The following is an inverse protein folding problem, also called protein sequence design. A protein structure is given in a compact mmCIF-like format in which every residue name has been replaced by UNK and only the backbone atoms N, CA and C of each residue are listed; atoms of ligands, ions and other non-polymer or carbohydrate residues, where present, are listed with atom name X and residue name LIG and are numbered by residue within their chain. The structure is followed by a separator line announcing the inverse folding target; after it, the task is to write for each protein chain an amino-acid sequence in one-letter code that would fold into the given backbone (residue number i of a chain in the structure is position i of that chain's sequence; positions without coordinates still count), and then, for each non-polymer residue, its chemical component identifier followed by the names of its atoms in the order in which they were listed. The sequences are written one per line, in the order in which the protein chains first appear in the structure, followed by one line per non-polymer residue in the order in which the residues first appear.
data_IF_905234430556
#
_entry.id   IF_905234430556
#
_cell.length_a   1.000
_cell.length_b   1.000
_cell.length_c   1.000
_cell.angle_alpha   90.00
_cell.angle_beta   90.00
_cell.angle_gamma   90.00
#
_symmetry.space_group_name_H-M   'P 1'
#
loop_
_entity.id
_entity.type
_entity.pdbx_description
1 polymer ?
#
# COMPACT_ATOMS: atom_id res chain seq x y z
N UNK A 1 -21.09 3.49 -3.08
CA UNK A 1 -19.98 2.70 -3.08
C UNK A 1 -19.01 3.59 -3.56
N UNK A 2 -17.68 3.41 -2.63
CA UNK A 2 -16.84 4.61 -2.90
C UNK A 2 -15.66 3.81 -3.85
N UNK A 3 -14.86 4.88 -4.41
CA UNK A 3 -13.71 4.61 -5.14
C UNK A 3 -12.77 5.16 -4.88
N UNK A 4 -11.75 4.26 -5.13
CA UNK A 4 -10.31 4.24 -4.54
C UNK A 4 -9.34 4.25 -5.70
N UNK A 5 -8.63 5.26 -5.98
CA UNK A 5 -7.46 5.30 -7.09
C UNK A 5 -6.36 4.42 -6.81
N UNK A 6 -6.10 3.79 -8.11
CA UNK A 6 -4.69 3.12 -7.47
C UNK A 6 -3.20 3.32 -8.31
N UNK A 7 -2.19 3.91 -7.68
CA UNK A 7 -1.25 4.29 -9.10
C UNK A 7 -0.58 3.49 -9.28
N UNK A 8 -0.16 2.73 -10.35
CA UNK A 8 1.32 2.11 -11.15
C UNK A 8 1.82 2.71 -11.38
N UNK A 9 3.49 3.15 -11.19
CA UNK A 9 4.21 4.27 -12.09
C UNK A 9 5.39 3.87 -11.47
N UNK A 10 6.26 4.45 -11.77
CA UNK A 10 7.86 4.64 -11.79
C UNK A 10 7.98 5.73 -11.08
N UNK A 11 8.52 6.11 -10.01
CA UNK A 11 9.25 6.97 -9.15
C UNK A 11 10.57 7.57 -9.85
N UNK A 12 10.83 8.63 -9.91
CA UNK A 12 12.58 9.33 -9.64
C UNK A 12 13.04 9.61 -8.48
N UNK A 13 14.42 9.40 -9.15
CA UNK A 13 15.30 10.02 -7.87
C UNK A 13 14.84 10.78 -7.24
N UNK A 14 14.37 11.99 -7.53
CA UNK A 14 13.90 13.10 -7.48
C UNK A 14 12.55 13.36 -6.73
N UNK A 15 12.55 13.32 -5.69
CA UNK A 15 10.88 13.52 -4.78
C UNK A 15 10.23 14.77 -5.39
N UNK A 16 10.71 15.77 -5.87
CA UNK A 16 10.46 17.01 -6.49
C UNK A 16 9.93 16.42 -8.01
N UNK A 17 9.81 15.94 -8.54
CA UNK A 17 9.03 15.79 -9.86
C UNK A 17 8.13 13.96 -9.71
N UNK A 18 8.57 13.25 -8.19
CA UNK A 18 7.20 12.47 -8.07
C UNK A 18 5.78 13.43 -7.52
N UNK A 19 6.56 14.54 -6.83
CA UNK A 19 5.10 15.24 -6.56
C UNK A 19 4.26 15.85 -7.66
N UNK A 20 5.41 16.58 -8.96
CA UNK A 20 4.29 16.46 -9.88
C UNK A 20 3.68 15.92 -10.70
N UNK A 21 4.47 14.52 -10.28
CA UNK A 21 3.56 13.56 -10.47
C UNK A 21 2.80 12.87 -9.55
N UNK A 22 2.61 13.06 -8.72
CA UNK A 22 1.51 12.74 -7.91
C UNK A 22 0.40 13.84 -8.25
N UNK A 23 0.60 15.02 -8.35
CA UNK A 23 -0.15 16.10 -8.60
C UNK A 23 -1.29 15.63 -9.88
N UNK A 24 -0.50 15.15 -11.13
CA UNK A 24 -1.32 14.74 -12.49
C UNK A 24 -2.11 13.19 -11.73
N UNK A 25 -1.87 12.36 -11.07
CA UNK A 25 -2.60 11.06 -10.41
C UNK A 25 -3.83 11.51 -9.52
N UNK A 26 -3.61 12.48 -8.62
CA UNK A 26 -4.34 13.21 -7.72
C UNK A 26 -5.28 14.03 -8.60
N UNK A 27 -5.30 14.54 -8.96
CA UNK A 27 -6.33 15.53 -10.57
C UNK A 27 -7.24 14.13 -11.04
N UNK A 28 -6.31 13.48 -11.95
CA UNK A 28 -7.75 12.57 -12.39
C UNK A 28 -8.10 12.05 -11.38
N UNK A 29 -7.61 11.51 -10.32
CA UNK A 29 -8.50 10.85 -9.74
C UNK A 29 -9.50 11.72 -8.75
N UNK A 30 -9.33 12.58 -8.98
CA UNK A 30 -10.45 13.68 -8.54
C UNK A 30 -11.37 13.79 -9.73
N UNK A 31 -11.15 14.28 -10.55
CA UNK A 31 -12.53 14.59 -11.85
C UNK A 31 -12.95 13.08 -11.91
N UNK A 32 -12.54 11.35 -11.62
CA UNK A 32 -13.39 10.56 -11.68
C UNK A 32 -13.89 9.95 -10.44
N UNK A 33 -14.16 11.01 -9.84
CA UNK A 33 -14.91 11.03 -8.19
C UNK A 33 -14.46 10.01 -7.43
N UNK A 34 -12.61 9.87 -7.04
CA UNK A 34 -12.34 8.96 -6.28
C UNK A 34 -12.03 9.79 -4.85
N UNK A 35 -12.35 9.12 -3.90
CA UNK A 35 -12.12 9.65 -2.24
C UNK A 35 -11.30 9.60 -1.61
N UNK A 36 -10.16 8.57 -2.35
CA UNK A 36 -9.17 8.21 -2.45
C UNK A 36 -7.88 7.81 -3.17
N UNK A 37 -6.66 8.29 -2.59
CA UNK A 37 -5.68 7.52 -4.06
C UNK A 37 -4.32 6.69 -2.97
N UNK A 38 -4.11 5.67 -3.79
CA UNK A 38 -2.97 4.85 -2.71
C UNK A 38 -1.44 5.18 -3.74
N UNK A 39 -0.61 5.31 -3.70
CA UNK A 39 0.77 5.26 -4.16
C UNK A 39 1.77 4.37 -4.12
N UNK A 40 2.86 3.41 -4.57
CA UNK A 40 3.37 2.46 -4.44
C UNK A 40 4.60 2.38 -2.97
N UNK A 41 5.04 1.44 -3.01
CA UNK A 41 5.88 1.57 -1.65
C UNK A 41 7.18 2.65 -2.40
N UNK A 42 7.60 3.15 -1.80
CA UNK A 42 8.88 4.11 -1.82
C UNK A 42 8.75 5.09 -2.96
N UNK A 43 7.55 5.41 -3.34
CA UNK A 43 7.10 6.90 -3.81
C UNK A 43 7.62 7.86 -3.68
N UNK A 44 7.91 7.94 -2.80
CA UNK A 44 8.88 9.62 -2.32
C UNK A 44 10.44 9.77 -3.54
N UNK A 45 10.64 8.40 -3.16
CA UNK A 45 12.06 8.54 -3.83
C UNK A 45 12.37 6.91 -4.28
N UNK A 46 12.90 6.79 -5.86
CA UNK A 46 13.13 5.41 -6.08
C UNK A 46 14.82 5.19 -6.75
N UNK A 47 15.51 4.00 -5.88
CA UNK A 47 16.46 4.23 -6.28
C UNK A 47 16.54 2.50 -7.12
N UNK A 48 17.24 2.22 -8.62
CA UNK A 48 17.22 1.04 -9.54
C UNK A 48 18.47 0.40 -9.17
N UNK A 49 19.43 1.38 -8.85
CA UNK A 49 20.84 0.61 -8.97
C UNK A 49 21.21 -0.31 -7.16
N UNK A 50 22.25 -1.06 -8.08
CA UNK A 50 22.56 -2.19 -6.96
C UNK A 50 23.10 -1.93 -5.53
N UNK A 51 22.78 -0.89 -4.97
CA UNK A 51 23.59 -0.11 -3.63
C UNK A 51 22.29 0.22 -3.01
N UNK A 52 21.10 0.09 -3.59
CA UNK A 52 19.80 0.88 -2.72
C UNK A 52 19.39 1.79 -1.86
N UNK A 53 20.82 2.48 -1.57
CA UNK A 53 21.00 3.32 -0.28
C UNK A 53 20.10 4.38 0.13
N UNK A 54 18.71 4.52 0.61
CA UNK A 54 17.65 5.28 0.15
C UNK A 54 17.83 6.13 1.70
N UNK A 55 19.04 6.23 2.36
CA UNK A 55 19.32 6.98 3.54
C UNK A 55 19.92 8.20 3.17
N UNK A 56 20.60 8.38 2.18
CA UNK A 56 20.81 9.66 1.58
C UNK A 56 19.78 10.52 1.26
N UNK A 57 18.61 10.16 1.22
CA UNK A 57 18.00 11.27 0.19
C UNK A 57 16.21 10.97 1.55
N UNK A 58 16.53 10.18 2.58
CA UNK A 58 15.41 9.98 4.08
C UNK A 58 15.15 11.53 4.04
N UNK A 59 13.71 11.74 4.31
CA UNK A 59 12.77 12.76 4.76
C UNK A 59 12.36 12.19 6.24
N UNK A 60 12.31 13.48 7.36
CA UNK A 60 11.28 12.96 7.82
C UNK A 60 10.08 13.10 7.98
N UNK A 61 8.89 12.75 8.60
CA UNK A 61 7.41 13.14 8.25
C UNK A 61 7.02 14.24 8.16
N UNK A 62 7.77 15.52 8.87
CA UNK A 62 7.40 16.89 8.92
C UNK A 62 8.30 17.70 7.57
N UNK A 63 9.07 16.09 7.05
CA UNK A 63 9.95 16.80 5.59
C UNK A 63 8.94 17.21 4.52
N UNK A 64 10.05 17.91 3.71
CA UNK A 64 9.68 19.14 2.02
C UNK A 64 8.69 18.11 1.91
N UNK A 65 9.04 16.68 1.17
CA UNK A 65 7.98 15.92 0.60
C UNK A 65 6.79 15.98 1.28
N UNK A 66 6.60 15.13 2.66
CA UNK A 66 5.39 14.98 3.34
C UNK A 66 4.57 16.63 3.39
N UNK A 67 4.99 18.04 3.66
CA UNK A 67 4.15 19.16 3.36
C UNK A 67 3.67 18.86 1.77
N UNK A 68 4.60 18.57 0.75
CA UNK A 68 4.12 19.16 -0.10
C UNK A 68 2.72 18.15 -0.65
N UNK A 69 2.86 16.61 0.02
CA UNK A 69 1.87 16.05 -0.28
C UNK A 69 0.63 16.39 0.72
N UNK A 70 0.88 16.90 1.91
CA UNK A 70 -0.10 17.43 2.72
C UNK A 70 -0.99 18.39 2.17
N UNK A 71 0.06 19.82 1.12
CA UNK A 71 -0.60 20.63 0.15
C UNK A 71 -1.44 19.86 -0.89
N UNK A 72 -1.28 18.92 -1.28
CA UNK A 72 -1.91 18.25 -2.57
C UNK A 72 -3.32 17.42 -1.83
N UNK A 73 -3.32 16.93 -0.84
CA UNK A 73 -4.04 16.34 -0.07
C UNK A 73 -5.41 17.34 0.50
N UNK A 74 -5.24 18.31 0.81
CA UNK A 74 -5.78 19.81 0.99
C UNK A 74 -6.27 20.48 -0.01
N UNK A 75 -5.39 20.84 -0.91
CA UNK A 75 -6.11 21.09 -1.97
C UNK A 75 -7.37 20.50 -3.22
N UNK A 76 -6.82 19.36 -3.33
CA UNK A 76 -8.08 18.46 -3.78
C UNK A 76 -9.16 17.55 -3.32
N UNK A 77 -9.04 17.91 -1.81
CA UNK A 77 -9.96 17.11 -0.39
C UNK A 77 -9.50 15.60 -1.27
N UNK A 78 -8.63 15.42 -0.89
CA UNK A 78 -8.18 14.08 -1.16
C UNK A 78 -7.63 12.95 -0.47
N UNK A 79 -8.30 11.81 0.51
CA UNK A 79 -7.37 10.54 1.17
C UNK A 79 -5.88 10.63 0.01
N UNK A 80 -5.08 10.60 1.01
CA UNK A 80 -3.93 10.16 0.04
C UNK A 80 -3.16 9.42 0.88
N UNK A 81 -2.34 8.25 0.19
CA UNK A 81 -1.55 6.97 0.78
C UNK A 81 -0.21 7.12 0.16
N UNK A 82 0.64 7.36 0.43
CA UNK A 82 2.28 7.23 -0.31
C UNK A 82 3.33 6.29 0.73
N UNK A 83 3.90 6.07 -0.15
CA UNK A 83 5.56 5.35 0.50
C UNK A 83 6.58 6.26 0.22
N UNK A 84 7.33 6.13 1.59
CA UNK A 84 8.73 7.06 1.87
C UNK A 84 9.66 6.65 2.23
N UNK A 85 11.26 7.30 2.22
CA UNK A 85 12.05 6.68 2.88
C UNK A 85 12.02 7.59 4.18
N UNK A 86 11.60 7.24 5.61
CA UNK A 86 11.68 7.69 6.37
C UNK A 86 13.02 7.71 7.04
N UNK A 87 13.69 9.19 7.67
CA UNK A 87 14.80 9.19 8.34
C UNK A 87 14.84 8.60 9.70
N UNK A 88 16.19 8.20 10.00
CA UNK A 88 15.92 7.63 11.26
C UNK A 88 17.23 8.61 12.42
N UNK A 89 17.74 8.70 13.44
CA UNK A 89 18.49 9.33 14.17
C UNK A 89 20.09 8.15 14.00
N UNK A 90 20.01 6.87 13.30
CA UNK A 90 20.54 6.47 12.42
C UNK A 90 21.00 6.90 10.93
N UNK A 91 21.83 7.68 10.81
CA UNK A 91 21.92 8.24 9.25
C UNK A 91 22.38 7.19 8.65
N UNK A 92 22.85 5.70 8.64
CA UNK A 92 23.08 4.64 7.62
C UNK A 92 22.03 3.86 7.65
N UNK A 93 20.40 4.16 8.34
CA UNK A 93 19.22 3.58 8.43
C UNK A 93 17.60 4.71 7.94
N UNK A 94 17.48 3.91 7.55
CA UNK A 94 15.90 4.55 7.37
C UNK A 94 14.87 3.48 7.56
N UNK A 95 13.68 4.24 7.63
CA UNK A 95 12.31 3.22 7.66
C UNK A 95 12.01 2.62 5.97
N UNK A 96 11.20 2.17 5.98
CA UNK A 96 10.09 2.18 4.95
C UNK A 96 9.02 2.29 5.32
N UNK A 97 8.25 4.13 5.23
CA UNK A 97 7.59 4.01 5.63
C UNK A 97 5.96 4.45 4.52
N UNK A 98 5.02 3.89 4.88
CA UNK A 98 3.54 4.24 4.03
C UNK A 98 2.96 5.21 5.47
N UNK A 99 2.94 6.50 4.73
CA UNK A 99 2.15 7.64 5.55
C UNK A 99 0.41 7.93 4.57
N UNK A 100 -0.45 8.28 5.59
CA UNK A 100 -1.85 8.66 5.32
C UNK A 100 -2.22 9.74 5.51
N UNK A 101 -2.80 10.67 4.44
CA UNK A 101 -3.09 11.81 4.45
C UNK A 101 -4.85 11.84 4.63
N UNK A 102 -5.30 13.03 5.39
CA UNK A 102 -6.95 13.23 5.38
C UNK A 102 -6.84 14.33 4.40
N UNK A 103 -7.99 14.21 3.78
CA UNK A 103 -8.83 15.53 2.92
C UNK A 103 -8.40 17.11 3.68
N UNK A 104 -7.99 17.24 4.69
CA UNK A 104 -7.84 18.34 5.31
C UNK A 104 -6.11 18.83 5.12
N UNK A 105 -5.36 17.41 4.95
CA UNK A 105 -4.25 17.60 4.87
C UNK A 105 -3.06 17.61 6.06
N UNK A 106 -4.55 16.62 6.60
CA UNK A 106 -3.77 16.33 8.03
C UNK A 106 -2.78 15.01 8.48
N UNK A 107 -2.04 14.47 8.73
CA UNK A 107 -1.23 12.95 9.14
C UNK A 107 -1.96 12.24 9.87
N UNK A 108 -2.79 11.44 9.40
CA UNK A 108 -3.35 10.60 10.13
C UNK A 108 -3.09 9.44 10.70
N UNK A 109 -2.00 9.02 10.05
CA UNK A 109 -1.40 7.50 10.91
C UNK A 109 -0.53 7.79 9.44
N UNK A 110 1.01 6.72 10.24
CA UNK A 110 1.93 5.95 9.58
C UNK A 110 2.12 4.70 9.88
N UNK A 111 3.12 3.21 8.78
CA UNK A 111 3.09 2.37 9.27
C UNK A 111 4.63 2.25 8.86
N UNK A 112 5.53 1.51 9.47
CA UNK A 112 6.78 1.43 9.15
C UNK A 112 6.83 -0.26 8.34
N UNK A 113 7.79 -0.87 7.44
CA UNK A 113 7.46 -2.22 7.25
C UNK A 113 7.90 -2.60 8.21
N UNK A 114 6.91 -4.20 8.66
CA UNK A 114 7.83 -4.73 10.03
C UNK A 114 8.54 -5.98 9.36
N UNK A 115 7.79 -6.51 8.21
CA UNK A 115 8.99 -7.81 7.62
C UNK A 115 10.16 -7.17 6.32
N UNK A 116 10.96 -6.69 6.65
CA UNK A 116 11.89 -6.70 5.47
C UNK A 116 12.35 -7.91 4.55
N UNK A 117 13.01 -7.43 3.19
CA UNK A 117 12.93 -8.39 2.27
C UNK A 117 14.18 -8.93 1.88
N UNK A 118 14.76 -9.64 3.06
CA UNK A 118 15.93 -10.80 2.87
C UNK A 118 15.83 -11.77 2.17
N UNK A 119 15.68 -11.68 0.64
CA UNK A 119 15.74 -13.14 0.49
C UNK A 119 15.75 -12.80 -1.44
N UNK A 120 16.85 -13.80 -1.45
CA UNK A 120 17.17 -14.30 -3.35
C UNK A 120 18.43 -13.41 -3.00
N UNK A 121 18.57 -12.26 -3.68
CA UNK A 121 20.17 -11.41 -3.68
C UNK A 121 19.90 -10.45 -2.97
N UNK A 122 18.77 -10.13 -2.37
CA UNK A 122 18.20 -8.96 -1.62
C UNK A 122 18.29 -8.81 -0.27
N UNK A 123 18.87 -7.37 0.50
CA UNK A 123 19.50 -7.36 1.93
C UNK A 123 18.71 -6.18 2.44
N UNK A 124 17.14 -6.28 2.53
CA UNK A 124 16.78 -4.74 2.74
C UNK A 124 16.68 -4.25 4.28
N UNK A 125 17.08 -5.30 5.20
CA UNK A 125 18.08 -4.70 6.78
C UNK A 125 19.39 -4.42 5.94
N UNK A 126 19.91 -3.98 5.51
CA UNK A 126 21.45 -3.38 5.52
C UNK A 126 21.16 -2.15 5.54
N UNK A 127 20.00 -1.52 5.31
CA UNK A 127 19.73 0.42 5.29
C UNK A 127 18.61 0.58 5.74
N UNK A 128 17.79 -0.47 5.52
CA UNK A 128 16.28 -0.18 6.46
C UNK A 128 15.94 -0.88 7.63
N UNK A 129 15.67 0.13 9.02
CA UNK A 129 15.09 -0.65 9.86
C UNK A 129 13.64 -0.70 9.86
N UNK A 130 13.55 -2.57 10.62
CA UNK A 130 12.23 -2.72 11.02
C UNK A 130 11.42 -2.10 11.78
N UNK A 131 9.69 -1.96 11.06
CA UNK A 131 9.05 -1.82 12.13
C UNK A 131 8.52 -2.58 13.43
N UNK A 132 8.33 -1.94 14.57
CA UNK A 132 7.98 -2.48 15.69
C UNK A 132 6.61 -2.99 16.28
N UNK A 133 5.41 -2.59 15.09
CA UNK A 133 4.45 -2.44 15.16
C UNK A 133 3.64 -2.70 14.30
N UNK A 134 2.46 -3.75 14.35
CA UNK A 134 1.44 -3.80 13.23
C UNK A 134 0.61 -2.83 13.19
N UNK A 135 0.15 -2.39 11.14
CA UNK A 135 -0.76 -0.90 11.65
C UNK A 135 -1.99 -1.74 12.44
N UNK A 136 -2.40 -0.05 12.88
CA UNK A 136 -3.75 0.00 13.63
C UNK A 136 -4.81 0.51 12.53
N UNK A 137 -5.76 -0.84 11.85
CA UNK A 137 -6.82 -0.18 10.99
C UNK A 137 -7.47 1.53 11.58
N UNK A 138 -7.76 1.91 10.38
CA UNK A 138 -8.20 3.41 10.72
C UNK A 138 -9.23 3.61 9.87
N UNK A 139 -10.30 4.57 10.56
CA UNK A 139 -11.47 4.63 9.62
C UNK A 139 -11.42 5.80 8.64
N UNK A 140 -11.66 5.77 7.18
CA UNK A 140 -11.88 6.47 6.21
C UNK A 140 -13.23 6.44 5.67
N UNK A 141 -13.37 7.81 4.51
CA UNK A 141 -14.52 7.19 3.60
C UNK A 141 -14.48 6.28 2.97
N UNK A 142 -13.86 5.26 2.69
CA UNK A 142 -13.80 4.06 1.69
C UNK A 142 -14.23 3.21 2.81
N UNK A 143 -14.21 3.20 3.99
CA UNK A 143 -14.11 2.21 4.66
C UNK A 143 -13.01 1.98 5.91
N UNK A 144 -13.05 0.70 6.54
CA UNK A 144 -11.85 0.80 7.56
C UNK A 144 -10.87 0.33 6.82
N UNK A 145 -9.87 0.37 6.98
CA UNK A 145 -8.34 -0.05 5.97
C UNK A 145 -7.51 -0.30 6.60
N UNK A 146 -6.89 -1.64 6.70
CA UNK A 146 -5.22 -2.04 7.03
C UNK A 146 -4.50 -1.95 5.59
N UNK A 147 -3.14 -2.02 6.19
CA UNK A 147 -1.93 -1.86 5.59
C UNK A 147 -1.04 -2.75 6.32
N UNK A 148 0.07 -3.11 4.96
CA UNK A 148 0.85 -4.21 4.51
C UNK A 148 1.83 -3.81 3.75
N UNK A 149 3.09 -3.43 3.82
CA UNK A 149 4.07 -2.99 3.18
C UNK A 149 4.67 -4.98 2.03
N UNK A 150 4.38 -4.39 0.59
CA UNK A 150 5.45 -5.60 -0.21
C UNK A 150 5.52 -6.90 0.66
N UNK A 151 6.76 -7.20 0.95
CA UNK A 151 7.04 -8.46 1.43
C UNK A 151 5.89 -9.49 3.00
N UNK A 152 5.19 -7.99 3.76
CA UNK A 152 4.22 -8.05 4.76
C UNK A 152 3.22 -9.18 4.16
N UNK A 153 2.93 -9.28 2.41
CA UNK A 153 1.94 -9.87 2.08
C UNK A 153 1.97 -11.29 2.01
N UNK A 154 3.76 -11.47 1.92
CA UNK A 154 3.57 -12.89 2.30
C UNK A 154 3.71 -13.88 3.78
N UNK A 155 3.12 -12.72 4.76
CA UNK A 155 2.40 -13.42 6.08
C UNK A 155 1.57 -13.47 6.41
N UNK A 156 0.63 -14.15 6.26
CA UNK A 156 -0.88 -14.24 6.55
C UNK A 156 -1.34 -14.35 7.70
N UNK A 157 -0.37 -14.01 9.17
CA UNK A 157 -0.68 -13.58 10.21
C UNK A 157 -0.95 -11.70 10.21
N UNK A 158 -0.09 -11.38 9.85
CA UNK A 158 -0.70 -10.04 9.46
C UNK A 158 -1.94 -9.26 9.03
N UNK A 159 -2.12 -9.92 8.09
CA UNK A 159 -3.79 -9.97 7.34
C UNK A 159 -4.96 -11.06 8.32
N UNK A 160 -4.65 -11.34 9.07
CA UNK A 160 -5.41 -12.23 10.03
C UNK A 160 -5.65 -11.09 11.02
N UNK A 161 -4.75 -10.57 11.83
CA UNK A 161 -4.87 -9.60 12.89
C UNK A 161 -5.67 -8.15 12.09
N UNK A 162 -5.31 -8.09 11.20
CA UNK A 162 -5.50 -6.78 10.23
C UNK A 162 -7.24 -6.89 10.62
N UNK A 163 -7.67 -7.92 10.22
CA UNK A 163 -9.00 -8.08 9.46
C UNK A 163 -9.70 -8.57 10.89
N UNK A 164 -9.27 -8.88 12.01
CA UNK A 164 -9.55 -9.18 13.55
C UNK A 164 -9.84 -7.86 14.32
N UNK A 165 -9.51 -7.14 13.51
CA UNK A 165 -8.96 -5.80 14.14
C UNK A 165 -10.12 -4.60 13.31
N UNK A 166 -10.90 -4.97 12.52
CA UNK A 166 -11.92 -4.61 11.50
C UNK A 166 -12.20 -4.31 10.18
N UNK A 167 -10.33 -4.08 9.87
CA UNK A 167 -10.04 -4.17 8.46
C UNK A 167 -10.92 -4.55 7.25
N UNK A 168 -11.76 -3.48 6.73
CA UNK A 168 -12.74 -3.88 5.49
C UNK A 168 -12.03 -3.68 4.18
N UNK A 169 -10.76 -3.14 3.63
CA UNK A 169 -10.00 -2.64 3.01
C UNK A 169 -8.84 -2.83 3.32
N UNK A 170 -7.83 -3.73 2.74
CA UNK A 170 -6.31 -4.07 3.05
C UNK A 170 -5.52 -3.50 1.69
N UNK A 171 -4.79 -2.62 1.90
CA UNK A 171 -3.69 -2.14 0.84
C UNK A 171 -2.18 -2.45 1.26
N UNK A 172 -1.71 -2.84 -0.06
CA UNK A 172 -0.74 -3.56 -0.17
C UNK A 172 0.03 -3.17 -1.21
N UNK A 173 0.90 -1.62 -0.93
CA UNK A 173 1.40 -0.55 -1.78
C UNK A 173 3.01 -1.61 -1.62
N UNK A 174 3.59 -1.56 -3.18
CA UNK A 174 4.73 -2.54 -3.58
C UNK A 174 6.03 -1.94 -4.41
N UNK A 175 6.73 -2.34 -4.15
CA UNK A 175 7.87 -2.46 -5.30
C UNK A 175 8.36 -3.73 -5.73
N UNK A 176 7.30 -4.57 -6.44
CA UNK A 176 7.52 -6.09 -6.12
C UNK A 176 8.12 -6.27 -7.54
N UNK A 177 9.17 -6.86 -7.22
CA UNK A 177 10.28 -7.34 -8.32
C UNK A 177 9.52 -8.10 -9.53
N UNK A 178 10.15 -7.91 -10.76
CA UNK A 178 10.16 -9.07 -11.86
C UNK A 178 10.73 -10.27 -12.21
N UNK A 179 9.99 -11.64 -12.44
CA UNK A 179 11.05 -12.78 -12.38
C UNK A 179 9.91 -13.81 -12.62
N UNK A 180 10.43 -14.84 -12.93
CA UNK A 180 9.53 -15.95 -13.22
C UNK A 180 9.02 -16.52 -12.02
N UNK A 181 7.35 -17.12 -12.60
CA UNK A 181 6.25 -17.24 -10.74
C UNK A 181 5.84 -15.89 -10.80
N UNK A 182 6.39 -14.46 -10.53
CA UNK A 182 6.53 -13.18 -9.23
C UNK A 182 4.94 -12.60 -9.72
N UNK A 183 4.16 -12.96 -10.87
CA UNK A 183 2.82 -12.58 -10.74
C UNK A 183 1.87 -13.40 -10.61
N UNK A 184 2.29 -14.90 -10.62
CA UNK A 184 1.52 -15.81 -9.78
C UNK A 184 1.56 -16.02 -8.63
N UNK A 185 2.55 -15.44 -7.52
CA UNK A 185 2.57 -15.62 -6.26
C UNK A 185 1.86 -14.10 -5.73
N UNK A 186 1.78 -13.54 -6.52
CA UNK A 186 1.75 -12.04 -5.86
C UNK A 186 0.02 -11.94 -6.12
N UNK A 187 -0.74 -12.44 -7.60
CA UNK A 187 -1.92 -12.46 -7.80
C UNK A 187 -2.33 -13.52 -6.48
N UNK A 188 -2.06 -14.89 -6.50
CA UNK A 188 -2.21 -15.87 -5.70
C UNK A 188 -2.14 -15.45 -4.16
N UNK A 189 -1.42 -14.71 -3.46
CA UNK A 189 -1.56 -14.13 -2.56
C UNK A 189 -2.64 -13.27 -2.02
N UNK A 190 -2.50 -12.38 -3.09
CA UNK A 190 -4.10 -10.69 -2.49
C UNK A 190 -5.24 -11.51 -2.91
N UNK A 191 -5.23 -12.43 -3.56
CA UNK A 191 -6.54 -13.02 -3.54
C UNK A 191 -6.53 -14.00 -2.23
N UNK A 192 -5.77 -14.70 -1.96
CA UNK A 192 -5.85 -15.72 -0.93
C UNK A 192 -6.34 -14.48 0.28
N UNK A 193 -5.82 -13.49 0.54
CA UNK A 193 -5.88 -12.65 1.43
C UNK A 193 -7.25 -11.93 1.55
N UNK A 194 -7.67 -11.39 0.68
CA UNK A 194 -8.87 -10.92 -0.16
C UNK A 194 -10.43 -12.38 0.79
N UNK A 195 -10.41 -13.33 0.12
CA UNK A 195 -10.81 -14.71 0.44
C UNK A 195 -11.53 -14.78 2.22
N UNK A 196 -10.09 -15.24 2.46
CA UNK A 196 -10.03 -15.84 3.21
C UNK A 196 -9.78 -14.93 5.07
N UNK A 197 -10.29 -14.02 4.47
CA UNK A 197 -10.74 -12.29 5.22
C UNK A 197 -11.56 -12.01 5.09
N UNK A 198 -12.71 -12.31 4.21
CA UNK A 198 -13.60 -11.69 3.47
C UNK A 198 -13.44 -9.53 3.55
N UNK A 199 -12.21 -9.43 2.70
CA UNK A 199 -12.19 -8.33 2.68
C UNK A 199 -11.73 -7.93 1.44
N UNK A 200 -11.81 -6.80 0.92
CA UNK A 200 -11.48 -6.18 0.21
C UNK A 200 -9.75 -6.15 0.36
N UNK A 201 -9.14 -6.73 -0.82
CA UNK A 201 -7.79 -6.32 -0.99
C UNK A 201 -7.36 -5.40 -1.80
N UNK A 202 -5.92 -4.32 -2.31
CA UNK A 202 -5.45 -3.86 -3.32
C UNK A 202 -4.24 -3.69 -3.13
N UNK A 203 -3.72 -4.42 -4.10
CA UNK A 203 -2.27 -4.26 -4.52
C UNK A 203 -1.78 -3.09 -5.29
N UNK A 204 -1.12 -2.46 -4.97
CA UNK A 204 -0.56 -1.33 -5.64
C UNK A 204 0.99 -1.32 -5.91
N UNK A 205 1.38 -1.63 -6.99
CA UNK A 205 2.89 -1.84 -7.46
C UNK A 205 3.33 -0.83 -8.19
N UNK A 206 4.73 -0.71 -7.99
CA UNK A 206 5.33 -0.41 -8.76
C UNK A 206 5.36 -0.83 -10.16
N UNK A 207 5.61 0.03 -10.86
CA UNK A 207 6.18 -0.28 -12.59
C UNK A 207 8.02 0.44 -13.45
N UNK A 208 8.50 -0.70 -13.85
CA UNK A 208 9.57 -0.27 -14.42
C UNK A 208 9.59 -1.19 -15.57
N UNK A 209 10.63 -0.61 -16.29
CA UNK A 209 11.08 -1.89 -17.43
C UNK A 209 11.76 -2.62 -17.17
N UNK A 210 12.80 -2.43 -15.86
CA UNK A 210 13.82 -3.34 -15.88
C UNK A 210 13.38 -4.35 -14.80
N UNK A 211 12.94 -3.26 -13.71
CA UNK A 211 13.03 -4.29 -12.22
C UNK A 211 11.32 -4.60 -11.45
N UNK A 212 10.42 -4.03 -11.68
CA UNK A 212 9.46 -3.80 -11.19
C UNK A 212 8.32 -4.24 -11.93
N UNK A 213 7.15 -5.01 -11.71
CA UNK A 213 6.62 -5.74 -12.66
C UNK A 213 5.37 -5.00 -13.03
N UNK A 214 4.99 -4.01 -12.17
CA UNK A 214 3.24 -3.25 -12.34
C UNK A 214 2.36 -4.49 -11.49
N UNK A 215 1.05 -4.66 -12.39
CA UNK A 215 0.31 -5.54 -12.64
C UNK A 215 -0.43 -5.75 -11.01
N UNK A 216 -0.88 -4.05 -11.24
CA UNK A 216 -1.12 -3.88 -9.74
C UNK A 216 -2.79 -4.21 -9.70
N UNK A 217 -3.16 -5.15 -8.75
CA UNK A 217 -3.94 -6.63 -8.76
C UNK A 217 -4.99 -5.92 -7.62
N UNK A 218 -6.24 -5.79 -8.01
CA UNK A 218 -7.48 -5.65 -6.35
C UNK A 218 -8.24 -6.85 -6.41
N UNK A 219 -8.83 -7.45 -5.20
CA UNK A 219 -9.78 -8.50 -5.21
C UNK A 219 -10.94 -7.96 -4.80
N UNK A 220 -12.18 -8.49 -4.77
CA UNK A 220 -13.50 -8.10 -3.45
C UNK A 220 -13.41 -9.75 -2.91
N UNK A 221 -13.95 -9.37 -1.37
CA UNK A 221 -14.25 -10.13 -0.87
C UNK A 221 -14.47 -11.78 -1.24
N UNK A 222 -15.07 -11.73 -1.96
CA UNK A 222 -15.17 -12.77 -2.74
C UNK A 222 -14.05 -14.18 -3.52
N UNK A 223 -13.24 -12.90 -3.63
CA UNK A 223 -11.58 -13.32 -4.71
C UNK A 223 -11.89 -12.89 -5.90
N UNK A 224 -13.00 -12.20 -6.22
CA UNK A 224 -13.89 -11.38 -7.84
C UNK A 224 -12.50 -10.25 -7.77
N UNK A 225 -11.93 -10.34 -9.12
CA UNK A 225 -11.33 -9.08 -9.66
C UNK A 225 -11.96 -7.87 -9.71
N UNK A 226 -11.09 -7.02 -9.12
CA UNK A 226 -11.74 -5.74 -9.84
C UNK A 226 -10.84 -4.94 -10.60
N UNK A 227 -9.70 -5.06 -10.64
CA UNK A 227 -8.58 -4.67 -11.61
C UNK A 227 -7.19 -5.51 -11.65
N UNK A 228 -6.49 -5.01 -13.13
CA UNK A 228 -5.34 -5.56 -13.12
C UNK A 228 -4.78 -5.09 -14.45
N UNK A 229 -3.79 -4.59 -13.37
CA UNK A 229 -3.07 -3.40 -14.41
C UNK A 229 -1.80 -4.23 -15.70
N UNK A 230 -1.56 -3.56 -16.27
CA UNK A 230 -0.28 -3.75 -17.66
C UNK A 230 0.80 -3.20 -17.18
N UNK A 231 1.60 -3.31 -17.95
CA UNK A 231 3.32 -3.49 -17.62
C UNK A 231 3.44 -2.17 -18.04
N UNK A 232 2.61 -1.12 -18.17
CA UNK A 232 2.89 0.52 -18.44
C UNK A 232 2.83 0.76 -16.83
N UNK A 233 2.96 2.88 -16.89
CA UNK A 233 2.21 3.27 -15.90
C UNK A 233 0.81 3.66 -16.34
N UNK A 234 0.04 3.40 -15.06
CA UNK A 234 -1.57 3.96 -15.10
C UNK A 234 -1.94 4.12 -14.23
N UNK A 235 -3.40 4.52 -13.86
CA UNK A 235 -4.06 4.75 -12.61
C UNK A 235 -5.47 4.04 -12.95
N UNK A 236 -5.46 2.97 -12.14
CA UNK A 236 -6.67 2.22 -11.91
C UNK A 236 -7.59 2.42 -10.92
N UNK A 237 -9.00 1.59 -10.61
CA UNK A 237 -9.79 2.32 -9.59
C UNK A 237 -10.31 0.84 -9.12
N UNK A 238 -10.54 0.81 -8.07
CA UNK A 238 -11.42 -0.03 -7.04
C UNK A 238 -13.10 0.47 -6.57
N UNK A 239 -14.13 0.09 -6.94
CA UNK A 239 -15.26 0.62 -6.07
C UNK A 239 -14.95 -0.40 -5.13
N UNK A 240 -15.35 -0.08 -3.67
CA UNK A 240 -15.62 -0.37 -2.49
C UNK A 240 -17.06 -0.30 -1.84
N UNK A 241 -18.07 -1.76 -2.18
CA UNK A 241 -19.38 -2.03 -1.80
C UNK A 241 -19.37 -2.15 -0.06
N UNK A 242 -19.60 -1.75 0.66
CA UNK A 242 -19.03 -2.35 2.27
C UNK A 242 -20.35 -2.92 2.45
N UNK A 243 -21.96 -3.02 2.14
CA UNK A 243 -22.65 -4.07 2.06
C UNK A 243 -22.09 -5.36 1.39
N UNK A 244 -21.31 -5.36 0.82
CA UNK A 244 -21.24 -6.87 0.04
C UNK A 244 -19.99 -7.29 0.95
N UNK A 245 -19.29 -7.15 1.55
CA UNK A 245 -18.89 -7.46 3.02
C UNK A 245 -19.67 -8.31 4.30
N UNK A 246 -20.43 -6.95 4.36
CA UNK A 246 -21.77 -7.43 5.10
C UNK A 246 -22.80 -8.71 4.89
N UNK A 247 -22.70 -8.73 3.43
CA UNK A 247 -23.44 -9.63 2.83
C UNK A 247 -22.43 -11.42 2.92
N UNK A 248 -21.55 -11.23 2.70
CA UNK A 248 -20.26 -12.40 2.47
C UNK A 248 -20.27 -12.63 3.93
N UNK A 249 -19.98 -12.45 5.24
CA UNK A 249 -19.33 -11.95 6.48
C UNK A 249 -20.79 -12.96 6.94
N UNK A 250 -22.05 -12.45 6.54
CA UNK A 250 -23.27 -13.33 6.89
C UNK A 250 -23.37 -14.34 6.14
N UNK A 251 -23.35 -14.62 4.85
CA UNK A 251 -23.72 -15.80 4.34
C UNK A 251 -22.07 -17.04 4.70
N UNK A 252 -21.21 -16.65 4.78
CA UNK A 252 -19.90 -17.55 5.46
C UNK A 252 -19.24 -16.76 6.77
N UNK A 253 -19.60 -17.08 8.13
CA UNK A 253 -19.42 -16.45 8.97
C UNK A 253 -17.99 -16.97 9.45
N UNK A 254 -16.96 -16.55 8.85
CA UNK A 254 -15.49 -17.23 9.29
C UNK A 254 -15.07 -17.03 10.04
N UNK A 255 -15.25 -15.34 11.05
CA UNK A 255 -14.23 -14.84 12.21
C UNK A 255 -15.46 -15.86 13.34
N UNK A 256 -16.70 -15.81 13.05
CA UNK A 256 -17.37 -16.31 14.12
C UNK A 256 -17.21 -18.14 14.38
N UNK A 257 -16.91 -18.86 13.46
CA UNK A 257 -16.75 -20.24 13.17
C UNK A 257 -15.40 -20.82 13.42
N UNK A 258 -14.34 -18.99 13.37
CA UNK A 258 -12.73 -19.18 13.92
C UNK A 258 -12.59 -20.06 15.34
N UNK A 259 -11.92 -21.15 15.39
CA UNK A 259 -11.29 -21.67 17.01
C UNK A 259 -10.46 -21.02 17.77
N UNK A 260 -11.22 -19.86 18.19
CA UNK A 260 -10.23 -18.67 19.30
C UNK A 260 -9.77 -19.79 20.40
N UNK A 261 -10.22 -20.52 20.74
CA UNK A 261 -8.97 -21.36 21.89
C UNK A 261 -8.12 -21.85 21.29
N UNK A 262 -7.83 -22.51 20.17
CA UNK A 262 -6.98 -22.80 19.68
C UNK A 262 -5.65 -22.10 19.02
N UNK A 263 -5.83 -20.49 18.76
CA UNK A 263 -5.37 -19.19 18.24
C UNK A 263 -4.95 -18.27 18.74
N UNK A 264 -5.77 -17.84 20.41
CA UNK A 264 -5.67 -16.62 20.76
C UNK A 264 -4.36 -17.28 22.13
#
# INVERSE_FOLDING_TARGET
MDKIAVVQTTSSGNWRENIEKAKQYIKKATEEEAVMIIFPEYFMNYYPDAEHNYTKKAQSLHGEFVQAMKMLAKEFKMWIIFGMNEQTVDETKNYNTMVILNDLGELVSDYKKTHLFNAYKWNESMNTLKGDCLFTPIKTPAGVIGLGICYDLRFPELARYEALSGTQVMLYPAAWVKGEGKFMQWETLLRARAIENEMYVLGCCHYSKEHYMGRSTGFAPDGTRLYLGEEKEELLYAQIDKEQIQNIRTANPVFENRRKDLYD
#
